data_IF_128097669388
#
_entry.id   IF_128097669388
#
_cell.length_a   1.000
_cell.length_b   1.000
_cell.length_c   1.000
_cell.angle_alpha   90.00
_cell.angle_beta   90.00
_cell.angle_gamma   90.00
#
_symmetry.space_group_name_H-M   'P 1'
#
loop_
_entity.id
_entity.type
_entity.pdbx_description
1 polymer ?
#
# COMPACT_ATOMS: atom_id res chain seq x y z
N UNK A 1 15.38 -6.20 -10.39
CA UNK A 1 14.24 -6.50 -9.44
C UNK A 1 12.72 -7.66 -10.98
N UNK A 2 12.93 -8.57 -10.32
CA UNK A 2 12.04 -9.53 -10.88
C UNK A 2 10.41 -9.62 -10.38
N UNK A 3 9.56 -9.58 -11.32
CA UNK A 3 8.16 -9.73 -10.52
C UNK A 3 8.09 -10.81 -10.03
N UNK A 4 6.58 -11.62 -8.96
CA UNK A 4 6.48 -12.51 -8.76
C UNK A 4 4.98 -12.15 -8.22
N UNK A 5 4.36 -13.52 -8.56
CA UNK A 5 2.52 -13.36 -7.76
C UNK A 5 3.00 -14.90 -7.14
N UNK A 6 2.59 -15.10 -6.25
CA UNK A 6 2.33 -15.93 -5.29
C UNK A 6 0.53 -16.31 -4.93
N UNK A 7 0.50 -18.24 -4.83
CA UNK A 7 -0.45 -18.45 -4.53
C UNK A 7 -0.82 -17.64 -2.86
N UNK A 8 -1.83 -17.49 -2.71
CA UNK A 8 -2.81 -17.09 -1.35
C UNK A 8 -2.68 -17.95 0.10
N UNK A 9 -3.81 -19.48 -0.68
CA UNK A 9 -3.16 -20.57 -0.01
C UNK A 9 -2.03 -21.20 0.04
N UNK A 10 -0.99 -21.46 1.01
CA UNK A 10 -0.02 -22.24 1.26
C UNK A 10 0.03 -23.24 2.05
N UNK A 11 0.67 -24.47 2.25
CA UNK A 11 0.92 -25.70 2.60
C UNK A 11 1.26 -25.39 4.11
N UNK A 12 0.59 -25.42 5.11
CA UNK A 12 1.04 -25.04 6.70
C UNK A 12 2.18 -25.66 7.05
N UNK A 13 3.09 -26.38 6.31
CA UNK A 13 4.93 -26.26 6.59
C UNK A 13 5.61 -25.12 5.91
N UNK A 14 4.84 -24.21 5.36
CA UNK A 14 5.56 -22.98 5.15
C UNK A 14 5.68 -21.76 6.07
N UNK A 15 4.51 -21.77 7.02
CA UNK A 15 3.93 -21.08 8.06
C UNK A 15 4.78 -22.08 9.29
N UNK A 16 5.39 -23.23 9.68
CA UNK A 16 5.73 -23.17 10.81
C UNK A 16 7.48 -23.33 10.45
N UNK A 17 7.53 -23.75 9.11
CA UNK A 17 9.02 -22.82 8.77
C UNK A 17 9.51 -21.43 9.14
N UNK A 18 8.40 -20.69 8.35
CA UNK A 18 8.60 -19.15 9.22
C UNK A 18 8.34 -19.01 10.54
N UNK A 19 7.86 -19.83 11.56
CA UNK A 19 7.44 -19.54 12.87
C UNK A 19 6.52 -18.85 12.78
N UNK A 20 5.59 -18.54 12.00
CA UNK A 20 4.18 -17.76 12.01
C UNK A 20 3.28 -18.54 12.85
N UNK A 21 3.37 -19.67 12.69
CA UNK A 21 2.20 -20.88 13.67
C UNK A 21 2.51 -20.43 15.45
N UNK A 22 4.27 -20.46 15.62
CA UNK A 22 4.37 -19.92 17.19
C UNK A 22 4.60 -18.77 17.67
N UNK A 23 4.83 -17.70 16.73
CA UNK A 23 5.30 -16.57 17.38
C UNK A 23 4.42 -15.58 16.60
N UNK A 24 3.50 -15.77 15.30
CA UNK A 24 2.25 -14.58 15.00
C UNK A 24 1.33 -14.24 15.74
N UNK A 25 1.59 -14.28 17.29
CA UNK A 25 -0.01 -14.07 18.25
C UNK A 25 -0.02 -12.93 18.57
N UNK A 26 -1.38 -12.09 18.73
CA UNK A 26 -1.15 -11.07 19.96
C UNK A 26 -1.80 -11.72 21.37
N UNK A 27 -1.31 -10.43 22.33
CA UNK A 27 -2.16 -10.96 23.55
C UNK A 27 -3.76 -10.62 23.54
N UNK A 28 -4.46 -11.70 24.35
CA UNK A 28 -6.11 -11.37 23.73
C UNK A 28 -6.42 -11.44 25.05
N UNK A 29 -7.50 -9.68 25.41
CA UNK A 29 -8.27 -10.16 26.96
C UNK A 29 -9.56 -9.72 26.41
N UNK A 30 -10.38 -10.15 27.05
CA UNK A 30 -12.02 -10.30 26.90
C UNK A 30 -12.84 -9.67 28.00
N UNK A 31 -13.36 -8.49 27.87
CA UNK A 31 -14.06 -7.79 28.70
C UNK A 31 -15.59 -9.12 29.06
N UNK A 32 -15.58 -9.37 30.45
CA UNK A 32 -16.43 -10.31 30.91
C UNK A 32 -18.03 -10.02 31.12
N UNK A 33 -18.13 -8.65 30.74
CA UNK A 33 -19.24 -7.63 30.78
C UNK A 33 -20.12 -7.64 29.00
N UNK A 34 -18.98 -7.26 28.68
CA UNK A 34 -19.89 -7.33 26.87
C UNK A 34 -19.34 -8.29 25.97
N UNK A 35 -18.54 -9.16 26.34
CA UNK A 35 -17.77 -10.03 25.83
C UNK A 35 -16.80 -9.19 24.40
N UNK A 36 -16.95 -8.05 24.24
CA UNK A 36 -15.64 -7.73 23.35
C UNK A 36 -14.29 -7.85 23.81
N UNK A 37 -13.46 -8.20 22.88
CA UNK A 37 -11.93 -8.76 23.16
C UNK A 37 -11.28 -7.81 22.17
N UNK A 38 -9.90 -7.44 23.20
CA UNK A 38 -8.65 -6.18 22.81
C UNK A 38 -7.42 -6.54 23.10
N UNK A 39 -6.69 -5.92 22.69
CA UNK A 39 -5.43 -6.65 22.21
C UNK A 39 -5.00 -6.06 23.85
N UNK A 40 -4.26 -6.92 24.80
CA UNK A 40 -3.87 -6.65 26.40
C UNK A 40 -2.63 -5.26 26.47
N UNK A 41 -2.09 -5.16 25.35
CA UNK A 41 -0.97 -4.46 24.77
C UNK A 41 -1.49 -2.94 24.28
N UNK A 42 -2.55 -2.95 23.74
CA UNK A 42 -3.07 -1.54 23.72
C UNK A 42 -3.78 -0.93 24.80
N UNK A 43 -3.09 -0.41 25.70
CA UNK A 43 -3.66 0.25 26.65
C UNK A 43 -4.80 1.22 26.72
N UNK A 44 -4.52 2.23 25.78
CA UNK A 44 -5.00 3.45 25.48
C UNK A 44 -6.65 2.82 25.00
N UNK A 45 -6.89 1.59 23.99
CA UNK A 45 -7.93 0.99 23.56
C UNK A 45 -9.19 0.29 24.89
N UNK A 46 -8.09 -1.07 25.91
CA UNK A 46 -8.56 -1.28 26.85
C UNK A 46 -9.11 0.11 28.15
N UNK A 47 -8.23 1.16 28.14
CA UNK A 47 -8.45 2.34 28.88
C UNK A 47 -10.02 2.82 28.40
N UNK A 48 -9.77 3.38 27.25
CA UNK A 48 -11.17 3.25 26.61
C UNK A 48 -12.70 2.76 27.00
N UNK A 49 -12.47 1.75 26.88
CA UNK A 49 -13.19 0.33 27.11
C UNK A 49 -14.24 0.49 28.42
N UNK A 50 -13.26 0.67 29.02
CA UNK A 50 -13.22 0.40 31.18
C UNK A 50 -13.98 2.39 31.23
N UNK A 51 -13.38 3.24 30.17
CA UNK A 51 -14.34 4.64 30.89
C UNK A 51 -16.00 4.79 30.00
N UNK A 52 -16.20 3.53 28.89
CA UNK A 52 -17.06 3.52 28.24
C UNK A 52 -18.01 3.04 28.86
N UNK A 53 -17.74 1.96 29.77
CA UNK A 53 -18.33 0.90 30.97
C UNK A 53 -18.60 1.93 32.03
N UNK A 54 -17.55 2.51 32.37
CA UNK A 54 -17.88 3.57 33.84
C UNK A 54 -19.14 4.59 33.45
N UNK A 55 -19.39 5.11 32.40
CA UNK A 55 -20.09 6.33 31.59
C UNK A 55 -21.63 5.53 32.08
N UNK A 56 -22.01 4.34 32.07
CA UNK A 56 -23.14 3.30 31.73
C UNK A 56 -23.04 2.50 33.17
N UNK A 57 -22.20 2.86 34.00
CA UNK A 57 -22.10 2.54 35.49
C UNK A 57 -22.19 0.80 35.29
N UNK A 58 -21.70 0.45 34.36
CA UNK A 58 -21.22 -0.97 34.56
C UNK A 58 -20.11 -1.67 34.96
N UNK A 59 -19.84 -2.64 35.70
CA UNK A 59 -18.86 -2.87 35.88
C UNK A 59 -17.98 -3.75 34.58
N UNK A 60 -16.16 -3.08 34.46
CA UNK A 60 -16.14 -3.60 33.57
C UNK A 60 -14.36 -4.93 34.19
N UNK A 61 -14.33 -6.28 33.44
CA UNK A 61 -13.87 -6.70 34.36
C UNK A 61 -12.64 -7.83 32.90
N UNK A 62 -11.97 -8.19 33.17
CA UNK A 62 -10.96 -8.81 32.17
C UNK A 62 -10.94 -10.23 32.05
N UNK A 63 -10.89 -11.10 31.07
CA UNK A 63 -10.28 -12.74 31.60
C UNK A 63 -8.70 -12.50 31.60
N UNK A 64 -8.15 -13.18 32.25
CA UNK A 64 -6.56 -13.71 31.53
C UNK A 64 -6.02 -13.88 30.33
N UNK A 65 -5.49 -13.06 30.29
CA UNK A 65 -4.67 -12.68 28.80
C UNK A 65 -4.26 -14.09 28.00
N UNK A 66 -4.84 -14.41 26.75
CA UNK A 66 -4.15 -15.88 26.16
C UNK A 66 -3.72 -15.27 24.73
N UNK A 67 -3.01 -15.96 24.60
CA UNK A 67 -2.48 -15.79 22.94
C UNK A 67 -3.23 -16.11 21.76
N UNK A 68 -2.87 -15.61 20.97
CA UNK A 68 -4.33 -15.48 19.64
C UNK A 68 -3.42 -15.21 18.66
N UNK A 69 -3.28 -16.64 17.84
CA UNK A 69 -2.74 -16.71 16.37
C UNK A 69 -3.52 -16.00 15.72
N UNK A 70 -2.57 -14.75 14.76
CA UNK A 70 -3.36 -14.45 14.08
C UNK A 70 -3.53 -14.94 12.65
N UNK A 71 -2.70 -15.77 12.20
CA UNK A 71 -3.45 -16.86 10.63
C UNK A 71 -4.60 -17.12 10.66
N UNK A 72 -5.05 -17.18 9.12
CA UNK A 72 -6.70 -17.64 9.41
C UNK A 72 -6.33 -18.64 8.39
N UNK A 73 -6.91 -19.65 9.20
CA UNK A 73 -7.00 -21.24 9.27
C UNK A 73 -8.33 -20.79 8.11
N UNK A 74 -7.95 -22.64 6.94
CA UNK A 74 -8.98 -23.00 5.52
C UNK A 74 -8.89 -24.26 5.58
N UNK A 75 -9.75 -24.78 4.95
CA UNK A 75 -9.55 -26.28 4.92
C UNK A 75 -9.94 -26.72 3.38
N UNK A 76 -8.82 -27.00 2.64
CA UNK A 76 -8.92 -27.82 1.39
C UNK A 76 -9.38 -28.80 1.10
N UNK A 77 -10.16 -29.56 0.53
CA UNK A 77 -10.95 -30.75 0.05
C UNK A 77 -12.22 -31.27 -0.36
N UNK A 78 -12.65 -32.08 -1.32
CA UNK A 78 -14.28 -32.05 -1.35
C UNK A 78 -14.54 -32.49 -0.35
N UNK A 79 -13.96 -33.73 0.30
CA UNK A 79 -14.60 -34.89 0.95
C UNK A 79 -14.89 -33.95 2.74
N UNK A 80 -15.82 -33.98 3.30
CA UNK A 80 -16.47 -33.93 4.55
C UNK A 80 -15.09 -34.50 5.51
N UNK A 81 -14.76 -34.28 6.38
CA UNK A 81 -13.82 -34.79 7.43
C UNK A 81 -12.06 -35.36 6.65
N UNK A 82 -12.01 -35.28 5.48
CA UNK A 82 -10.89 -35.21 4.81
C UNK A 82 -9.75 -34.35 4.50
N UNK A 83 -10.44 -32.96 4.89
CA UNK A 83 -10.05 -32.03 4.42
C UNK A 83 -8.81 -31.28 5.05
N UNK A 84 -7.99 -30.77 4.46
CA UNK A 84 -6.45 -30.82 5.03
C UNK A 84 -6.43 -29.02 4.97
N UNK A 85 -5.97 -28.89 6.44
CA UNK A 85 -5.89 -27.65 6.98
C UNK A 85 -4.84 -26.69 5.87
N UNK A 86 -5.20 -25.75 5.60
CA UNK A 86 -3.92 -24.56 5.11
C UNK A 86 -4.69 -23.04 5.28
N UNK A 87 -3.33 -22.18 5.23
CA UNK A 87 -3.60 -20.93 5.65
C UNK A 87 -3.92 -19.70 4.58
N UNK A 88 -4.54 -18.88 5.33
CA UNK A 88 -4.79 -17.80 4.02
C UNK A 88 -3.32 -17.00 4.65
N UNK A 89 -2.81 -16.57 3.89
CA UNK A 89 -0.99 -15.84 3.62
C UNK A 89 -1.24 -14.39 5.06
N UNK A 90 -0.22 -14.46 6.33
CA UNK A 90 -0.43 -13.60 6.56
C UNK A 90 0.63 -12.78 6.46
N UNK A 91 1.26 -12.48 5.20
CA UNK A 91 2.30 -11.81 4.69
C UNK A 91 2.25 -12.45 3.33
N UNK A 92 2.89 -11.74 2.34
CA UNK A 92 3.29 -12.22 0.99
C UNK A 92 4.58 -12.46 1.00
N UNK A 93 5.65 -12.14 1.66
CA UNK A 93 6.81 -12.48 1.67
C UNK A 93 7.24 -14.22 1.44
N UNK A 94 6.42 -15.01 2.33
CA UNK A 94 7.11 -16.38 2.30
C UNK A 94 6.97 -17.09 0.65
N UNK A 95 6.08 -16.44 0.23
CA UNK A 95 5.25 -17.35 -1.31
C UNK A 95 6.64 -16.65 -2.28
N UNK A 96 7.61 -15.92 -1.93
CA UNK A 96 8.47 -15.62 -2.91
C UNK A 96 9.79 -16.70 -2.60
N UNK A 97 10.21 -16.80 -1.03
CA UNK A 97 11.21 -17.32 -0.87
C UNK A 97 11.15 -19.23 -0.88
N UNK A 98 10.09 -19.35 -1.20
CA UNK A 98 9.72 -20.97 -0.96
C UNK A 98 9.86 -21.39 -2.70
N UNK A 99 9.63 -19.96 -3.44
CA UNK A 99 10.37 -20.03 -4.93
C UNK A 99 11.14 -19.51 -5.57
N UNK A 100 12.51 -19.25 -4.59
CA UNK A 100 13.89 -18.75 -4.48
C UNK A 100 14.47 -19.46 -5.77
N UNK A 101 14.20 -20.59 -6.05
CA UNK A 101 15.10 -21.32 -6.92
C UNK A 101 14.36 -21.62 -8.27
N UNK A 102 13.04 -21.52 -8.63
CA UNK A 102 12.59 -21.26 -9.25
C UNK A 102 12.65 -19.97 -9.97
N UNK A 103 12.76 -18.83 -9.61
CA UNK A 103 13.05 -17.72 -9.73
C UNK A 103 14.23 -17.27 -10.53
N UNK A 104 15.53 -17.99 -9.46
CA UNK A 104 16.81 -18.40 -9.94
C UNK A 104 17.14 -18.45 -11.35
N UNK A 105 16.24 -20.03 -11.75
CA UNK A 105 16.66 -20.91 -12.35
C UNK A 105 15.78 -20.38 -14.08
N UNK A 106 14.98 -19.44 -13.90
CA UNK A 106 13.99 -19.08 -14.84
C UNK A 106 14.66 -17.58 -15.52
N UNK A 107 15.45 -16.90 -14.36
CA UNK A 107 15.86 -15.51 -14.60
C UNK A 107 17.50 -15.43 -15.22
N UNK A 108 18.27 -16.63 -14.48
CA UNK A 108 19.74 -16.36 -14.23
C UNK A 108 19.89 -14.93 -13.64
N UNK A 109 19.28 -14.96 -12.41
CA UNK A 109 19.71 -13.42 -12.18
C UNK A 109 21.13 -13.35 -11.69
N UNK A 110 22.04 -12.61 -11.12
CA UNK A 110 23.51 -12.71 -10.31
C UNK A 110 22.79 -11.77 -8.94
N UNK A 111 23.37 -12.31 -8.04
CA UNK A 111 23.27 -11.41 -6.85
C UNK A 111 24.32 -10.24 -6.95
N UNK A 112 23.89 -9.04 -6.54
CA UNK A 112 22.64 -8.97 -5.90
C UNK A 112 21.21 -8.64 -6.69
N UNK A 113 20.29 -9.08 -6.86
CA UNK A 113 18.67 -8.90 -7.08
C UNK A 113 17.47 -8.81 -6.52
N UNK A 114 16.50 -8.53 -6.76
CA UNK A 114 15.24 -8.20 -5.96
C UNK A 114 13.93 -9.07 -6.46
N UNK A 115 13.21 -9.84 -5.95
CA UNK A 115 12.01 -10.10 -6.00
C UNK A 115 10.48 -9.00 -5.62
N UNK A 116 10.03 -8.34 -6.53
CA UNK A 116 8.77 -8.09 -5.92
C UNK A 116 7.52 -8.65 -6.30
N UNK A 117 6.52 -8.58 -4.83
CA UNK A 117 5.58 -9.01 -5.28
C UNK A 117 4.11 -7.77 -4.67
N UNK A 118 3.17 -7.46 -5.30
CA UNK A 118 1.97 -6.79 -4.76
C UNK A 118 0.86 -8.21 -4.37
N UNK A 119 0.53 -7.78 -3.44
CA UNK A 119 -0.87 -9.02 -3.04
C UNK A 119 -1.37 -9.18 -2.05
N UNK A 120 -2.25 -9.91 -2.11
CA UNK A 120 -3.66 -9.80 -0.60
C UNK A 120 -2.44 -10.47 0.70
N UNK A 121 -3.22 -10.09 1.59
CA UNK A 121 -2.65 -10.78 3.04
C UNK A 121 -4.04 -10.80 3.84
N UNK A 122 -3.84 -11.70 5.16
CA UNK A 122 -4.67 -11.93 5.70
C UNK A 122 -4.57 -12.10 7.24
N UNK A 123 -5.18 -10.93 8.02
CA UNK A 123 -4.66 -11.17 9.63
C UNK A 123 -6.25 -11.58 10.18
N UNK A 124 -6.12 -11.97 11.35
CA UNK A 124 -7.14 -11.99 12.27
C UNK A 124 -7.53 -11.26 13.28
N UNK A 125 -7.45 -10.10 12.88
CA UNK A 125 -7.13 -8.95 13.83
C UNK A 125 -8.29 -9.18 14.48
N UNK A 126 -7.59 -8.79 16.27
CA UNK A 126 -8.83 -8.66 16.77
C UNK A 126 -9.47 -7.73 17.19
N UNK A 127 -9.11 -6.75 16.87
CA UNK A 127 -9.88 -5.02 16.76
C UNK A 127 -9.51 -4.18 15.79
N UNK A 128 -10.49 -4.44 14.36
CA UNK A 128 -10.22 -3.79 13.20
C UNK A 128 -10.35 -2.27 13.47
N UNK A 129 -9.66 -1.66 13.10
CA UNK A 129 -9.85 0.31 13.84
C UNK A 129 -9.18 1.51 12.42
N UNK A 130 -8.93 2.49 12.52
CA UNK A 130 -8.73 3.40 11.85
C UNK A 130 -9.36 2.98 10.21
N UNK A 131 -10.70 2.24 9.92
CA UNK A 131 -10.83 2.42 8.82
C UNK A 131 -9.73 1.54 7.90
N UNK A 132 -9.56 1.82 6.87
CA UNK A 132 -8.33 0.84 6.24
C UNK A 132 -6.98 0.62 6.68
N UNK A 133 -6.57 1.51 8.07
CA UNK A 133 -5.35 1.56 8.41
C UNK A 133 -5.11 -0.38 9.39
N UNK A 134 -5.99 -0.75 9.64
CA UNK A 134 -6.28 -1.91 10.26
C UNK A 134 -7.44 -2.55 9.73
N UNK A 135 -7.61 -3.57 9.10
CA UNK A 135 -8.02 -4.59 8.49
C UNK A 135 -8.00 -6.20 8.32
N UNK A 136 -8.79 -7.19 8.37
CA UNK A 136 -8.43 -8.22 8.34
C UNK A 136 -8.28 -8.94 7.17
N UNK A 137 -7.98 -8.13 5.89
CA UNK A 137 -7.92 -7.93 4.63
C UNK A 137 -7.45 -6.84 4.04
N UNK A 138 -6.36 -6.92 2.94
CA UNK A 138 -5.09 -5.78 2.53
C UNK A 138 -4.41 -6.43 1.65
N UNK A 139 -4.02 -5.45 1.11
CA UNK A 139 -3.09 -5.69 0.31
C UNK A 139 -1.30 -4.93 0.78
N UNK A 140 -0.02 -5.75 0.27
CA UNK A 140 0.81 -5.36 0.30
C UNK A 140 1.97 -5.47 -0.67
N UNK A 141 2.78 -4.52 -0.40
CA UNK A 141 3.38 -4.48 -1.93
C UNK A 141 5.12 -4.90 -1.21
N UNK A 142 5.54 -5.74 -1.48
CA UNK A 142 7.19 -6.23 -0.32
C UNK A 142 8.11 -6.79 -1.91
N UNK A 143 9.31 -5.88 -1.41
CA UNK A 143 10.71 -6.25 -2.09
C UNK A 143 11.32 -7.13 -1.14
N UNK A 144 12.00 -8.22 -1.53
CA UNK A 144 12.76 -9.04 -0.58
C UNK A 144 14.06 -9.04 -2.03
N UNK A 145 15.40 -8.32 -1.43
CA UNK A 145 16.33 -7.74 -2.09
C UNK A 145 17.64 -8.47 -1.76
N UNK A 146 17.50 -9.56 -2.12
CA UNK A 146 18.94 -10.66 -2.20
C UNK A 146 20.38 -9.76 -2.16
N UNK A 147 21.20 -9.77 -1.30
CA UNK A 147 22.88 -9.63 -0.95
C UNK A 147 23.58 -10.31 -0.79
N UNK A 148 24.94 -10.08 -1.11
CA UNK A 148 26.28 -10.90 0.18
C UNK A 148 26.65 -10.48 1.43
N UNK A 149 26.48 -11.49 1.81
CA UNK A 149 26.97 -11.40 3.30
C UNK A 149 27.63 -10.07 3.49
N UNK A 150 28.32 -9.63 2.53
CA UNK A 150 29.52 -8.66 2.97
C UNK A 150 29.10 -7.25 2.87
N UNK A 151 27.64 -6.95 2.38
CA UNK A 151 27.33 -5.77 2.06
C UNK A 151 26.05 -5.47 2.36
N UNK A 152 25.72 -5.76 3.59
CA UNK A 152 23.71 -5.90 3.85
C UNK A 152 23.35 -4.56 4.61
N UNK A 153 24.46 -3.36 4.89
CA UNK A 153 23.77 -2.81 6.02
C UNK A 153 24.03 -1.44 4.72
N UNK A 154 24.93 -1.78 3.66
CA UNK A 154 24.71 -0.69 2.67
C UNK A 154 23.31 -0.64 2.03
N UNK A 155 22.88 -2.02 1.60
CA UNK A 155 21.35 -2.29 0.96
C UNK A 155 20.44 -1.85 2.27
N UNK A 156 20.36 -1.90 2.77
CA UNK A 156 19.90 -1.96 4.05
C UNK A 156 19.55 0.03 4.03
N UNK A 157 20.35 0.49 4.62
CA UNK A 157 20.59 2.14 4.08
C UNK A 157 19.84 2.66 2.87
N UNK A 158 20.38 1.96 1.62
CA UNK A 158 20.27 2.43 0.59
C UNK A 158 18.40 2.02 0.31
N UNK A 159 18.00 0.93 0.66
CA UNK A 159 16.63 1.18 0.39
C UNK A 159 15.87 1.79 1.66
N UNK A 160 16.19 2.13 2.76
CA UNK A 160 15.33 2.84 3.32
C UNK A 160 15.43 4.36 2.87
N UNK A 161 16.04 5.11 2.09
CA UNK A 161 16.25 6.40 1.68
C UNK A 161 15.48 6.25 0.56
N UNK A 162 16.07 5.14 -0.74
CA UNK A 162 14.96 4.80 -1.67
C UNK A 162 13.61 5.28 -1.49
N UNK A 163 13.08 4.13 -0.61
CA UNK A 163 11.64 4.20 -0.01
C UNK A 163 10.97 5.38 0.52
N UNK A 164 11.58 5.86 1.05
CA UNK A 164 11.36 7.53 1.84
C UNK A 164 10.92 8.54 0.45
N UNK A 165 12.03 8.39 -0.23
CA UNK A 165 12.03 8.88 -1.49
C UNK A 165 11.08 8.81 -2.49
N UNK A 166 10.94 7.46 -2.66
CA UNK A 166 9.36 6.91 -3.35
C UNK A 166 7.87 7.59 -2.94
N UNK A 167 8.27 7.79 -1.39
CA UNK A 167 6.54 8.30 -0.96
C UNK A 167 6.53 9.87 -1.16
N UNK A 168 7.48 10.46 -1.06
CA UNK A 168 8.14 12.32 -0.79
C UNK A 168 7.91 12.50 -2.31
N UNK A 169 8.21 11.65 -3.14
CA UNK A 169 8.10 11.62 -5.07
C UNK A 169 7.14 11.70 -5.69
N UNK A 170 5.72 11.17 -4.30
CA UNK A 170 4.29 10.68 -4.88
C UNK A 170 3.32 11.56 -4.21
N UNK A 171 4.22 12.76 -3.53
CA UNK A 171 3.57 13.81 -3.20
C UNK A 171 3.65 14.04 -1.16
N UNK A 172 3.59 13.02 -0.51
CA UNK A 172 3.61 13.02 0.69
C UNK A 172 4.72 14.03 1.10
N UNK A 173 4.09 14.87 2.24
CA UNK A 173 5.40 15.96 2.89
C UNK A 173 6.41 15.63 3.31
N UNK A 174 7.32 15.76 3.19
CA UNK A 174 8.86 15.43 3.75
C UNK A 174 8.47 15.06 5.50
N UNK A 175 8.20 16.45 6.05
CA UNK A 175 7.82 16.93 7.55
C UNK A 175 7.46 16.25 8.13
N UNK A 176 6.08 15.41 7.44
CA UNK A 176 5.04 14.42 7.88
C UNK A 176 5.58 12.65 7.82
N UNK A 177 7.13 12.56 7.73
CA UNK A 177 7.81 11.20 7.32
C UNK A 177 8.74 11.27 8.19
N UNK A 178 8.72 10.10 9.01
CA UNK A 178 9.88 9.77 9.92
C UNK A 178 10.81 8.16 9.58
N UNK A 179 11.99 8.49 10.13
CA UNK A 179 12.52 6.98 10.26
C UNK A 179 12.51 6.60 11.83
N UNK A 180 11.81 5.34 12.20
CA UNK A 180 11.32 5.12 13.42
C UNK A 180 12.60 3.70 13.43
N UNK A 181 13.85 3.39 14.11
CA UNK A 181 14.48 1.80 14.32
C UNK A 181 13.86 1.55 15.39
N UNK A 182 13.99 0.05 15.24
CA UNK A 182 13.28 -0.81 16.07
C UNK A 182 14.40 -0.78 17.29
N UNK A 183 13.68 -0.91 18.73
CA UNK A 183 14.80 -1.17 19.68
C UNK A 183 15.05 -2.50 20.04
N UNK A 184 15.81 -3.34 20.85
CA UNK A 184 16.37 -4.81 21.15
C UNK A 184 15.72 -5.66 21.18
N UNK A 185 14.14 -4.98 21.76
CA UNK A 185 13.07 -5.58 22.29
C UNK A 185 12.35 -5.87 21.42
N UNK A 186 11.95 -5.08 20.37
CA UNK A 186 10.80 -4.93 19.59
C UNK A 186 10.93 -5.26 18.14
N UNK A 187 12.71 -5.65 17.99
CA UNK A 187 13.04 -6.67 16.98
C UNK A 187 12.15 -8.08 16.33
N UNK A 188 11.93 -7.96 15.47
CA UNK A 188 11.43 -9.51 15.26
C UNK A 188 12.15 -10.71 14.84
N UNK A 189 11.99 -11.78 15.30
CA UNK A 189 12.84 -13.11 16.12
C UNK A 189 13.67 -13.34 14.83
N UNK A 190 13.28 -12.90 13.09
CA UNK A 190 14.43 -12.95 11.82
C UNK A 190 14.98 -12.09 11.89
N UNK A 191 14.42 -10.67 12.30
CA UNK A 191 15.24 -9.35 12.24
C UNK A 191 16.60 -8.83 13.13
N UNK A 192 17.88 -8.61 11.82
CA UNK A 192 19.23 -8.09 12.65
C UNK A 192 19.46 -7.18 12.66
N UNK A 193 18.10 -6.21 11.91
CA UNK A 193 17.95 -4.93 11.78
C UNK A 193 16.74 -4.43 11.38
N UNK A 194 15.89 -3.44 12.31
CA UNK A 194 14.43 -2.82 11.49
C UNK A 194 14.12 -1.62 11.78
N UNK A 195 13.57 -1.12 10.28
CA UNK A 195 13.31 0.22 10.49
C UNK A 195 11.83 0.52 9.68
N UNK A 196 10.87 1.40 10.99
CA UNK A 196 9.93 1.64 10.05
C UNK A 196 10.24 2.97 9.35
N UNK A 197 9.12 3.46 8.10
CA UNK A 197 9.01 4.40 7.94
C UNK A 197 7.28 4.72 8.40
N UNK A 198 7.42 6.02 9.38
CA UNK A 198 6.66 6.08 9.91
C UNK A 198 5.55 8.04 9.43
N UNK A 199 4.57 7.55 9.27
CA UNK A 199 3.55 9.20 9.01
C UNK A 199 2.60 9.74 10.27
N UNK A 200 2.95 10.95 10.16
CA UNK A 200 2.16 11.58 11.36
C UNK A 200 0.71 11.74 11.05
N UNK A 201 0.21 10.53 11.16
CA UNK A 201 -1.82 10.38 11.10
C UNK A 201 -2.30 11.51 11.66
N UNK A 202 -3.54 12.06 11.39
CA UNK A 202 -4.66 12.65 12.51
C UNK A 202 -4.49 11.76 13.41
N UNK A 203 -4.19 10.62 13.73
CA UNK A 203 -4.46 9.82 14.48
C UNK A 203 -2.87 9.29 15.38
N UNK A 204 -2.24 10.09 15.31
CA UNK A 204 -0.92 9.93 15.53
C UNK A 204 0.07 9.63 14.23
N UNK A 205 1.92 9.24 15.13
CA UNK A 205 2.48 8.07 14.63
C UNK A 205 2.62 6.82 14.10
N UNK A 206 2.49 6.92 12.48
CA UNK A 206 1.87 5.13 12.20
C UNK A 206 3.05 4.49 11.17
N UNK A 207 2.46 3.84 11.58
CA UNK A 207 3.74 2.71 10.25
C UNK A 207 3.32 2.73 9.13
N UNK A 208 3.99 3.12 8.08
CA UNK A 208 3.91 2.70 6.28
C UNK A 208 4.44 1.83 6.08
N UNK A 209 5.53 1.40 5.85
CA UNK A 209 6.31 0.67 5.27
C UNK A 209 7.38 0.52 6.27
N UNK A 210 7.73 -1.22 6.75
CA UNK A 210 8.80 -1.43 7.52
C UNK A 210 10.10 -1.95 6.10
N UNK A 211 10.88 -1.09 6.56
CA UNK A 211 12.51 -1.88 6.29
C UNK A 211 13.20 -2.89 6.98
N UNK A 212 13.29 -4.12 6.40
CA UNK A 212 14.09 -4.97 7.42
C UNK A 212 15.16 -6.02 7.35
N UNK A 213 16.29 -6.03 7.56
CA UNK A 213 17.32 -6.52 7.67
C UNK A 213 16.97 -8.06 8.26
N UNK A 214 16.67 -9.34 7.11
CA UNK A 214 16.56 -10.59 7.66
C UNK A 214 17.38 -11.41 7.50
N UNK A 215 18.96 -10.76 7.39
CA UNK A 215 19.88 -11.81 7.36
C UNK A 215 19.63 -13.18 6.24
N UNK A 216 20.34 -14.53 6.76
CA UNK A 216 19.72 -15.64 6.24
C UNK A 216 18.84 -16.13 6.33
N UNK A 217 17.87 -16.45 7.80
CA UNK A 217 16.88 -16.51 7.95
C UNK A 217 15.77 -17.49 7.73
N UNK A 218 15.12 -16.96 6.39
CA UNK A 218 14.23 -17.37 5.74
C UNK A 218 14.82 -18.41 4.70
N UNK A 219 15.70 -18.01 4.19
CA UNK A 219 16.30 -19.35 3.40
C UNK A 219 16.57 -20.27 4.27
N UNK A 220 17.52 -20.01 4.70
CA UNK A 220 17.36 -21.50 5.73
C UNK A 220 17.00 -22.15 6.91
N UNK A 221 15.60 -21.87 7.14
CA UNK A 221 14.59 -22.16 7.65
C UNK A 221 13.61 -23.02 6.47
N UNK A 222 13.63 -22.75 5.46
CA UNK A 222 12.96 -23.05 4.60
C UNK A 222 13.59 -24.28 3.67
N UNK A 223 14.80 -23.93 3.60
CA UNK A 223 15.72 -25.27 3.35
C UNK A 223 16.09 -26.41 4.16
N UNK A 224 16.25 -26.11 5.70
CA UNK A 224 15.93 -27.27 6.93
C UNK A 224 14.47 -27.71 6.73
N UNK A 225 13.45 -27.00 6.72
CA UNK A 225 11.86 -28.08 6.65
C UNK A 225 11.62 -28.55 5.35
N UNK A 226 12.14 -28.50 4.36
CA UNK A 226 12.19 -28.64 3.21
C UNK A 226 13.27 -29.90 2.59
N UNK A 227 14.32 -29.74 3.05
CA UNK A 227 15.48 -30.73 2.86
C UNK A 227 15.92 -30.28 1.36
N UNK A 228 15.33 -28.84 0.43
CA UNK A 228 15.88 -28.53 -0.36
C UNK A 228 16.82 -27.82 -0.45
N UNK A 229 17.82 -27.79 -1.11
CA UNK A 229 18.91 -26.87 -1.16
C UNK A 229 18.78 -24.86 -1.93
N UNK A 230 18.69 -24.71 -1.00
CA UNK A 230 18.10 -23.06 -1.48
C UNK A 230 19.63 -21.77 -1.32
N UNK A 231 20.75 -22.49 -1.40
CA UNK A 231 21.68 -21.96 -1.89
C UNK A 231 22.34 -21.48 -3.18
N UNK A 232 22.44 -19.89 -3.07
CA UNK A 232 22.73 -19.51 -4.44
C UNK A 232 24.40 -19.92 -4.41
N UNK A 233 24.57 -20.25 -6.47
CA UNK A 233 26.27 -20.10 -6.82
C UNK A 233 27.12 -19.23 -6.86
N UNK A 234 27.77 -18.92 -6.04
CA UNK A 234 28.66 -17.66 -6.49
C UNK A 234 29.64 -18.33 -7.70
N UNK A 235 30.36 -16.95 -8.15
CA UNK A 235 31.17 -17.11 -9.40
C UNK A 235 32.58 -18.09 -9.07
N UNK A 236 32.93 -18.34 -8.06
CA UNK A 236 34.05 -18.94 -7.96
C UNK A 236 33.47 -20.61 -7.16
N UNK A 237 32.26 -20.62 -7.66
CA UNK A 237 31.48 -22.22 -7.58
C UNK A 237 31.04 -22.54 -5.90
N UNK A 238 31.08 -21.60 -5.00
CA UNK A 238 30.77 -21.31 -3.60
C UNK A 238 29.19 -21.19 -3.69
N UNK A 239 28.70 -22.02 -2.59
CA UNK A 239 27.66 -21.93 -2.09
C UNK A 239 27.20 -20.93 -0.83
N UNK A 240 26.25 -19.72 -1.20
CA UNK A 240 26.23 -18.69 -0.44
C UNK A 240 24.83 -18.87 -0.31
N UNK A 241 23.97 -18.66 0.93
CA UNK A 241 22.61 -18.71 1.25
C UNK A 241 22.79 -16.78 1.82
N UNK A 242 21.88 -15.87 0.61
CA UNK A 242 22.04 -14.91 0.25
C UNK A 242 21.47 -14.18 1.78
N UNK A 243 21.90 -12.85 1.93
CA UNK A 243 20.92 -12.13 3.10
C UNK A 243 19.62 -11.48 2.11
N UNK A 244 18.45 -11.22 3.12
CA UNK A 244 17.24 -10.59 2.32
C UNK A 244 17.25 -9.00 2.92
N UNK A 245 17.29 -8.01 2.38
CA UNK A 245 16.63 -7.12 2.71
C UNK A 245 15.50 -6.80 2.21
N UNK A 246 14.22 -6.85 3.50
CA UNK A 246 12.95 -6.48 2.82
C UNK A 246 12.83 -5.18 3.07
N UNK A 247 11.88 -4.64 1.65
CA UNK A 247 10.63 -3.48 1.93
C UNK A 247 9.14 -3.68 1.99
N UNK A 248 8.82 -3.41 3.39
CA UNK A 248 7.25 -4.28 3.04
C UNK A 248 6.43 -3.11 3.42
N UNK A 249 5.73 -2.52 2.53
CA UNK A 249 4.67 -1.19 2.39
C UNK A 249 3.21 -2.24 2.42
N UNK A 250 2.53 -1.41 2.99
CA UNK A 250 0.69 -1.71 3.23
C UNK A 250 0.15 -0.96 2.09
N UNK A 251 0.04 -1.54 1.30
CA UNK A 251 -1.09 -0.51 -0.08
C UNK A 251 -2.26 0.09 0.43
N UNK A 252 -2.92 -0.72 0.84
CA UNK A 252 -4.41 0.18 1.46
C UNK A 252 -3.70 1.71 2.58
N UNK A 253 -2.88 1.21 3.57
CA UNK A 253 -2.12 2.24 4.49
C UNK A 253 -1.57 3.06 3.61
N UNK A 254 -0.70 3.27 3.04
CA UNK A 254 -0.63 3.80 1.62
C UNK A 254 -1.11 4.83 0.86
N UNK A 255 -2.31 4.10 0.78
CA UNK A 255 -3.75 4.84 -0.39
C UNK A 255 -3.99 5.88 0.98
N UNK A 256 -4.39 5.55 1.83
CA UNK A 256 -5.35 5.96 3.27
C UNK A 256 -4.02 7.43 3.21
N UNK A 257 -3.12 7.49 3.05
CA UNK A 257 -2.11 8.33 4.30
C UNK A 257 -1.69 9.41 2.54
N UNK A 258 -2.10 8.61 1.54
CA UNK A 258 -1.74 9.79 0.48
C UNK A 258 -3.28 10.55 0.68
N UNK A 259 -4.03 10.41 1.06
CA UNK A 259 -5.62 11.07 0.91
C UNK A 259 -5.48 11.94 2.18
N UNK A 260 -4.93 11.58 3.33
CA UNK A 260 -5.11 12.21 4.42
C UNK A 260 -4.01 13.51 4.34
N UNK A 261 -2.80 13.35 3.28
CA UNK A 261 -1.73 14.41 3.19
C UNK A 261 -2.27 15.33 2.60
N UNK A 262 -2.89 14.71 0.96
CA UNK A 262 -3.21 15.84 0.23
C UNK A 262 -4.61 16.54 0.57
N UNK A 263 -5.75 16.31 1.26
CA UNK A 263 -7.01 16.68 1.45
C UNK A 263 -6.82 18.15 2.27
N UNK A 264 -7.17 19.42 1.74
CA UNK A 264 -7.22 20.46 2.34
C UNK A 264 -8.90 21.39 2.21
N UNK A 265 -8.35 21.96 3.24
CA UNK A 265 -9.72 23.08 2.68
C UNK A 265 -9.20 24.39 2.79
N UNK A 266 -9.16 25.02 1.84
CA UNK A 266 -9.26 26.03 1.03
C UNK A 266 -10.38 27.20 1.13
N UNK A 267 -10.41 28.40 1.00
CA UNK A 267 -11.86 29.35 1.99
C UNK A 267 -12.83 29.03 1.06
N UNK A 268 -12.74 28.86 -0.58
CA UNK A 268 -14.56 28.61 -0.87
C UNK A 268 -14.44 26.82 -1.39
N UNK A 269 -13.73 26.05 -1.07
CA UNK A 269 -13.67 24.58 -1.51
C UNK A 269 -12.99 23.69 -0.71
N UNK A 270 -12.94 22.70 -0.69
CA UNK A 270 -12.45 21.15 -0.69
C UNK A 270 -11.48 20.53 -1.99
N UNK A 271 -10.03 20.70 -1.73
CA UNK A 271 -9.64 20.15 -2.79
C UNK A 271 -8.65 19.01 -2.24
N UNK A 272 -8.40 18.02 -2.68
CA UNK A 272 -7.59 16.66 -2.36
C UNK A 272 -6.43 17.23 -3.83
N UNK A 273 -5.30 17.23 -3.16
CA UNK A 273 -4.18 18.00 -3.93
C UNK A 273 -3.17 16.42 -4.09
N UNK A 274 -3.83 15.88 -4.53
CA UNK A 274 -2.84 14.28 -4.90
C UNK A 274 -2.19 14.51 -6.04
N UNK A 275 -0.93 13.86 -5.83
CA UNK A 275 0.10 14.11 -7.00
C UNK A 275 -0.48 13.56 -8.14
N UNK A 276 0.15 13.86 -9.79
CA UNK A 276 -0.97 14.15 -10.79
C UNK A 276 -1.09 12.58 -11.22
N UNK A 277 0.39 11.82 -10.63
CA UNK A 277 0.28 10.13 -10.59
C UNK A 277 -0.63 9.61 -10.14
N UNK A 278 -1.05 9.91 -9.03
CA UNK A 278 -1.79 9.19 -8.25
C UNK A 278 -3.29 9.58 -8.53
N UNK A 279 -3.42 10.79 -9.05
CA UNK A 279 -5.25 11.06 -9.28
C UNK A 279 -5.90 10.27 -9.91
N UNK A 280 -7.16 9.72 -9.79
CA UNK A 280 -7.58 8.33 -10.18
C UNK A 280 -7.82 9.57 -11.86
N UNK A 281 -8.36 10.21 -12.00
CA UNK A 281 -8.58 10.73 -13.46
C UNK A 281 -7.59 11.94 -13.08
N UNK A 282 -6.86 11.41 -14.53
CA UNK A 282 -5.43 12.92 -14.53
C UNK A 282 -6.13 14.05 -15.48
N UNK A 283 -7.36 14.15 -16.10
CA UNK A 283 -8.11 15.34 -16.98
C UNK A 283 -9.92 14.93 -16.73
N UNK A 284 -10.67 16.19 -16.75
CA UNK A 284 -11.62 16.48 -17.24
C UNK A 284 -12.25 17.11 -17.80
N UNK A 285 -12.99 16.83 -18.75
CA UNK A 285 -13.84 17.14 -20.50
C UNK A 285 -14.88 18.04 -19.76
N UNK A 286 -15.13 19.08 -20.35
CA UNK A 286 -16.29 20.11 -19.86
C UNK A 286 -16.88 20.98 -21.17
N UNK A 287 -17.95 20.88 -21.74
CA UNK A 287 -18.87 21.55 -22.01
C UNK A 287 -19.07 22.97 -21.34
N UNK A 288 -18.67 24.03 -21.85
CA UNK A 288 -19.13 25.39 -20.89
C UNK A 288 -20.35 25.42 -20.44
N UNK A 289 -21.66 25.38 -21.90
CA UNK A 289 -22.87 24.93 -21.68
C UNK A 289 -23.70 23.53 -22.02
N UNK A 290 -24.50 22.96 -21.52
CA UNK A 290 -24.75 21.62 -21.66
C UNK A 290 -25.62 21.83 -22.48
N UNK A 291 -26.55 22.79 -23.08
CA UNK A 291 -27.93 23.01 -23.71
C UNK A 291 -27.56 23.21 -24.79
N UNK A 292 -26.41 23.42 -25.09
CA UNK A 292 -26.06 23.77 -26.62
C UNK A 292 -25.31 22.81 -27.11
N UNK A 293 -25.91 21.60 -28.11
CA UNK A 293 -25.69 20.40 -28.69
C UNK A 293 -24.12 20.58 -29.25
N UNK A 294 -23.82 21.49 -30.27
CA UNK A 294 -22.54 21.42 -31.00
C UNK A 294 -21.35 21.47 -29.79
N UNK A 295 -21.36 22.31 -28.64
CA UNK A 295 -20.28 22.53 -27.58
C UNK A 295 -20.09 21.24 -27.11
N UNK A 296 -21.02 20.51 -26.75
CA UNK A 296 -21.19 19.37 -26.37
C UNK A 296 -20.51 18.46 -27.53
N UNK A 297 -21.10 18.40 -28.64
CA UNK A 297 -20.59 17.42 -29.66
C UNK A 297 -18.80 17.58 -29.64
N UNK A 298 -18.63 18.83 -29.84
CA UNK A 298 -17.07 19.00 -29.69
C UNK A 298 -16.08 18.89 -28.44
N UNK A 299 -16.55 18.87 -27.48
CA UNK A 299 -16.53 18.73 -25.87
C UNK A 299 -16.33 17.11 -25.88
N UNK A 300 -16.80 16.11 -26.31
CA UNK A 300 -17.32 14.69 -26.35
C UNK A 300 -16.12 14.26 -26.97
N UNK A 301 -15.79 15.19 -28.54
CA UNK A 301 -14.63 14.90 -29.46
C UNK A 301 -13.06 14.45 -28.52
N UNK A 302 -13.43 15.80 -28.31
CA UNK A 302 -11.82 16.01 -26.98
C UNK A 302 -11.78 15.07 -26.18
N UNK A 303 -12.75 14.85 -25.88
CA UNK A 303 -12.53 13.60 -24.57
C UNK A 303 -12.82 12.81 -24.39
N UNK A 304 -13.01 12.14 -26.10
CA UNK A 304 -12.79 10.92 -26.35
C UNK A 304 -11.25 10.31 -27.40
N UNK A 305 -10.60 11.70 -27.52
CA UNK A 305 -9.51 11.46 -27.63
C UNK A 305 -8.49 11.54 -26.58
N UNK A 306 -8.54 12.14 -25.82
CA UNK A 306 -7.49 12.13 -24.44
C UNK A 306 -8.12 10.77 -23.61
N UNK A 307 -9.09 10.10 -24.25
CA UNK A 307 -9.33 8.58 -23.05
C UNK A 307 -8.54 7.59 -23.34
N UNK A 308 -7.90 8.31 -24.91
CA UNK A 308 -7.00 6.82 -25.36
C UNK A 308 -5.90 7.46 -24.80
N UNK A 309 -5.01 8.11 -23.99
CA UNK A 309 -3.89 7.95 -23.61
C UNK A 309 -4.36 8.44 -21.73
N UNK A 310 -5.44 8.74 -21.12
CA UNK A 310 -5.30 8.99 -19.85
C UNK A 310 -6.68 8.39 -19.41
N UNK A 311 -6.79 8.70 -17.79
CA UNK A 311 -7.85 8.16 -17.15
C UNK A 311 -8.73 9.70 -17.34
N UNK A 312 -9.93 9.31 -18.00
CA UNK A 312 -10.69 11.09 -18.30
C UNK A 312 -11.95 11.40 -18.03
N UNK A 313 -12.53 11.79 -17.47
CA UNK A 313 -13.88 12.38 -16.63
C UNK A 313 -14.30 12.90 -17.47
N UNK A 314 -15.67 12.71 -17.81
CA UNK A 314 -16.30 13.59 -18.88
C UNK A 314 -17.85 14.41 -17.44
N UNK A 315 -18.18 15.52 -17.61
CA UNK A 315 -19.27 16.08 -16.96
C UNK A 315 -20.02 17.22 -17.45
N UNK A 316 -21.12 17.61 -17.76
CA UNK A 316 -22.18 18.53 -18.60
C UNK A 316 -23.20 18.71 -17.42
N UNK A 317 -23.26 17.92 -16.08
CA UNK A 317 -23.99 18.48 -15.56
C UNK A 317 -23.92 19.99 -14.31
N UNK A 318 -24.75 20.75 -14.35
CA UNK A 318 -24.43 21.95 -13.53
C UNK A 318 -24.05 23.07 -14.19
N UNK A 319 -23.33 24.04 -13.54
CA UNK A 319 -22.75 25.41 -13.72
C UNK A 319 -21.23 24.39 -13.85
N UNK A 320 -20.94 25.56 -14.60
CA UNK A 320 -19.03 25.05 -14.77
C UNK A 320 -18.01 25.24 -13.87
N UNK A 321 -18.30 26.27 -12.99
CA UNK A 321 -17.74 26.39 -11.60
C UNK A 321 -17.81 25.06 -10.54
N UNK A 322 -19.06 24.68 -10.54
CA UNK A 322 -19.72 23.38 -9.87
C UNK A 322 -18.88 22.04 -10.38
N UNK A 323 -18.53 22.06 -11.34
CA UNK A 323 -18.03 21.09 -12.16
C UNK A 323 -16.52 21.13 -11.93
N UNK A 324 -15.79 22.42 -11.64
CA UNK A 324 -14.38 22.47 -11.15
C UNK A 324 -14.17 22.22 -9.85
N UNK A 325 -15.55 22.17 -8.79
CA UNK A 325 -14.77 22.37 -7.68
C UNK A 325 -15.38 20.18 -7.71
N UNK A 326 -16.15 19.92 -8.11
CA UNK A 326 -16.13 18.14 -7.90
C UNK A 326 -15.84 17.79 -8.23
N UNK A 327 -14.68 18.61 -9.43
CA UNK A 327 -13.52 17.75 -9.58
C UNK A 327 -11.90 18.03 -9.13
N UNK A 328 -11.81 18.97 -8.18
CA UNK A 328 -11.02 19.40 -6.99
C UNK A 328 -11.10 18.32 -5.78
N UNK A 329 -12.18 18.08 -5.70
CA UNK A 329 -12.62 17.12 -4.31
C UNK A 329 -12.50 16.35 -4.70
N UNK A 330 -12.13 15.36 -5.96
CA UNK A 330 -11.72 14.16 -5.90
C UNK A 330 -10.20 13.94 -6.78
N UNK A 331 -9.80 15.52 -6.54
CA UNK A 331 -8.11 15.72 -6.87
C UNK A 331 -8.31 15.58 -8.41
N UNK A 332 -8.66 15.66 -9.66
CA UNK A 332 -8.02 15.81 -10.92
C UNK A 332 -7.10 17.01 -10.95
N UNK A 333 -6.34 16.28 -11.05
CA UNK A 333 -5.20 17.89 -11.82
C UNK A 333 -5.23 19.09 -12.75
N UNK A 334 -6.20 18.50 -13.91
CA UNK A 334 -6.85 19.21 -14.59
C UNK A 334 -8.25 19.08 -15.02
N UNK A 335 -8.78 20.45 -15.43
CA UNK A 335 -9.54 20.48 -16.43
C UNK A 335 -9.95 21.29 -17.44
N UNK A 336 -10.26 20.55 -18.76
CA UNK A 336 -10.86 21.39 -19.70
C UNK A 336 -12.16 21.29 -20.22
N UNK A 337 -12.11 22.61 -20.22
CA UNK A 337 -13.22 23.15 -20.88
C UNK A 337 -13.30 23.70 -22.85
N UNK A 338 -14.37 23.35 -23.07
CA UNK A 338 -14.41 23.51 -24.58
C UNK A 338 -15.96 24.58 -24.34
N UNK A 339 -15.26 26.09 -24.88
CA UNK A 339 -15.97 27.49 -24.75
C UNK A 339 -16.55 27.94 -26.87
N UNK A 340 -16.91 28.87 -26.76
CA UNK A 340 -17.40 28.99 -27.65
C UNK A 340 -15.95 29.85 -28.95
N UNK A 341 -15.25 29.98 -28.08
CA UNK A 341 -14.11 29.96 -28.64
C UNK A 341 -13.25 29.05 -29.52
N UNK A 342 -13.26 27.94 -28.63
CA UNK A 342 -12.79 26.88 -29.31
C UNK A 342 -13.45 26.07 -30.68
N UNK A 343 -14.88 26.56 -31.04
CA UNK A 343 -15.42 26.17 -32.23
C UNK A 343 -14.73 27.42 -33.50
N UNK A 344 -13.93 28.15 -32.80
CA UNK A 344 -13.71 29.39 -34.19
C UNK A 344 -12.05 28.88 -33.92
N UNK A 345 -11.10 28.79 -33.75
CA UNK A 345 -9.85 28.97 -33.26
C UNK A 345 -9.16 26.90 -32.72
N UNK A 346 -10.31 26.48 -32.43
CA UNK A 346 -9.68 24.87 -32.02
C UNK A 346 -8.41 25.05 -31.18
N UNK A 347 -8.99 26.22 -29.82
CA UNK A 347 -7.89 25.57 -28.60
C UNK A 347 -9.47 25.77 -27.77
N UNK A 348 -9.23 25.32 -26.70
CA UNK A 348 -9.68 25.35 -25.24
C UNK A 348 -9.02 25.35 -24.56
N UNK A 349 -9.51 25.75 -22.93
CA UNK A 349 -9.45 26.52 -22.06
C UNK A 349 -8.88 25.13 -20.73
N UNK A 350 -7.62 24.86 -20.25
CA UNK A 350 -6.99 24.01 -19.39
C UNK A 350 -7.00 24.82 -17.83
N UNK A 351 -7.54 24.37 -17.25
CA UNK A 351 -7.37 24.97 -15.83
C UNK A 351 -6.60 23.45 -14.98
N UNK A 352 -6.04 24.31 -13.87
CA UNK A 352 -4.27 23.74 -13.28
C UNK A 352 -5.99 23.47 -11.80
N UNK A 353 -6.07 22.32 -11.43
CA UNK A 353 -6.34 22.38 -9.53
C UNK A 353 -5.85 22.97 -8.55
N UNK A 354 -4.59 23.08 -8.80
CA UNK A 354 -3.78 23.61 -7.17
C UNK A 354 -3.93 25.01 -7.67
N UNK A 355 -3.51 25.81 -8.38
CA UNK A 355 -3.38 27.11 -8.81
C UNK A 355 -4.85 27.55 -9.37
N UNK A 356 -5.73 27.35 -9.76
CA UNK A 356 -7.03 27.22 -10.19
C UNK A 356 -6.83 28.87 -11.74
N UNK A 357 -5.23 28.60 -12.20
CA UNK A 357 -4.93 29.26 -13.16
C UNK A 357 -5.79 28.24 -14.37
N UNK A 358 -5.82 29.45 -15.45
CA UNK A 358 -6.61 28.72 -16.75
C UNK A 358 -5.53 29.25 -17.66
N UNK A 359 -5.08 28.47 -19.30
CA UNK A 359 -4.36 28.39 -20.13
C UNK A 359 -5.00 28.06 -21.52
N UNK A 360 -5.03 28.33 -22.49
CA UNK A 360 -5.29 28.36 -23.88
C UNK A 360 -4.62 27.61 -24.65
N UNK A 361 -5.03 26.04 -24.69
CA UNK A 361 -4.08 25.19 -25.33
C UNK A 361 -4.86 24.51 -26.68
N UNK A 362 -4.07 24.35 -27.73
CA UNK A 362 -4.82 24.05 -29.31
C UNK A 362 -5.02 21.97 -29.10
N UNK A 363 -6.26 22.21 -29.40
CA UNK A 363 -6.74 20.58 -29.41
C UNK A 363 -5.61 19.76 -29.82
N UNK A 364 -5.36 19.91 -30.38
CA UNK A 364 -4.55 18.65 -31.21
C UNK A 364 -2.70 18.64 -30.75
N UNK A 365 -2.56 19.65 -29.48
CA UNK A 365 -1.48 19.68 -29.11
C UNK A 365 -1.71 18.98 -27.28
N UNK A 366 -3.07 18.66 -27.16
CA UNK A 366 -3.33 18.28 -25.53
C UNK A 366 -2.81 17.16 -25.32
N UNK A 367 -2.82 16.14 -25.86
CA UNK A 367 -2.11 14.88 -26.09
C UNK A 367 -0.62 14.93 -25.08
N UNK A 368 0.03 16.02 -26.35
CA UNK A 368 1.84 15.83 -25.93
C UNK A 368 2.14 16.73 -24.17
N UNK A 369 0.82 17.85 -24.35
CA UNK A 369 0.90 18.74 -22.99
C UNK A 369 0.63 18.23 -22.00
N UNK A 370 -0.26 17.34 -21.95
CA UNK A 370 -0.39 16.28 -20.57
C UNK A 370 0.34 15.72 -20.52
N UNK A 371 1.08 14.67 -21.06
CA UNK A 371 2.40 13.65 -21.20
C UNK A 371 3.16 14.16 -20.67
N UNK A 372 4.07 15.79 -21.21
CA UNK A 372 4.61 16.32 -19.89
C UNK A 372 4.53 16.72 -19.09
N UNK A 373 3.32 17.20 -18.72
CA UNK A 373 2.70 17.55 -17.31
C UNK A 373 3.03 16.12 -16.58
N UNK A 374 2.59 14.70 -16.50
CA UNK A 374 2.34 13.76 -16.35
C UNK A 374 3.91 12.88 -15.99
N UNK A 375 4.86 13.10 -16.92
CA UNK A 375 6.85 12.98 -16.30
C UNK A 375 7.21 13.52 -15.57
#
# INVERSE_FOLDING_TARGET
VVGFDAAILMNPKVWEASGHLEAFADPLVECKTCHERFRADHEDEVTQHEAAHREREETCSWTEPRQFNLMVEARLGVIEGEKTTVYLRGEITQGVHVNFRNVLGATHRKVPFGVAQIGKAFRNEITPGNFTFRSKEFEQMELQYYVLCGDPDNAFGRWKEERKSWYVGLGLRQEKLRFRDHEEGELAHYAKGACDIEYESPFGWKEMEGIHNRGDWDLKRHQEFSGTELSYIGDAGEKILPWIIETSGGVDRAALFFLVDAYREDEDRVVLRLHPRLAPYKVAVFPLLANKPFLVEKARAVCNELRRNFMTAWDDRGNIGKRYYAQDEIGTPWCVTVDFDTLEDDTVTVRNRDSMQQERVAVSGLTQYFTEKLA
#
